data_IF_135279876156
#
_entry.id   IF_135279876156
#
_cell.length_a   1.000
_cell.length_b   1.000
_cell.length_c   1.000
_cell.angle_alpha   90.00
_cell.angle_beta   90.00
_cell.angle_gamma   90.00
#
_symmetry.space_group_name_H-M   'P 1'
#
loop_
_entity.id
_entity.type
_entity.pdbx_description
1 polymer ?
#
# COMPACT_ATOMS: atom_id res chain seq x y z
N UNK A 1 -31.90 30.03 33.98
CA UNK A 1 -32.65 31.16 33.96
C UNK A 1 -31.24 32.00 33.45
N UNK A 2 -31.54 32.35 32.45
CA UNK A 2 -30.71 33.72 31.26
C UNK A 2 -29.05 33.41 30.79
N UNK A 3 -29.04 33.50 29.91
CA UNK A 3 -27.83 33.53 28.85
C UNK A 3 -26.86 35.06 29.26
N UNK A 4 -25.81 35.03 29.44
CA UNK A 4 -25.09 36.21 28.43
C UNK A 4 -23.96 36.47 27.72
N UNK A 5 -24.15 37.05 27.05
CA UNK A 5 -22.88 37.13 25.80
C UNK A 5 -21.98 37.94 26.04
N UNK A 6 -20.67 37.51 26.05
CA UNK A 6 -19.51 38.83 25.91
C UNK A 6 -18.97 38.79 25.01
N UNK A 7 -18.98 39.81 23.58
CA UNK A 7 -17.82 39.93 22.95
C UNK A 7 -16.58 40.65 23.36
N UNK A 8 -15.47 40.75 22.74
CA UNK A 8 -14.56 40.89 22.82
C UNK A 8 -13.94 41.21 21.35
N UNK A 9 -13.35 42.81 21.16
CA UNK A 9 -12.99 43.22 19.76
C UNK A 9 -11.13 42.94 19.82
N UNK A 10 -10.90 43.03 18.76
CA UNK A 10 -9.95 43.00 18.11
C UNK A 10 -9.31 44.26 17.65
N UNK A 11 -8.36 44.96 18.53
CA UNK A 11 -7.41 46.04 18.23
C UNK A 11 -6.50 45.70 18.22
N UNK A 12 -5.38 46.05 16.74
CA UNK A 12 -4.12 46.52 16.29
C UNK A 12 -2.96 46.28 17.00
N UNK A 13 -2.28 45.57 16.62
CA UNK A 13 -0.94 45.47 16.26
C UNK A 13 0.16 45.67 17.51
N UNK A 14 1.07 44.20 17.81
CA UNK A 14 1.79 44.36 18.53
C UNK A 14 3.33 43.81 17.79
N UNK A 15 4.07 43.62 17.03
CA UNK A 15 5.48 43.05 16.25
C UNK A 15 5.86 41.85 17.54
N UNK A 16 5.85 41.05 16.50
CA UNK A 16 7.26 39.91 16.94
C UNK A 16 8.01 39.50 16.82
N UNK A 17 9.04 40.26 17.31
CA UNK A 17 10.34 39.44 17.80
C UNK A 17 10.28 38.26 18.60
N UNK A 18 11.18 37.44 18.62
CA UNK A 18 10.55 36.33 19.58
C UNK A 18 9.72 35.01 18.88
N UNK A 19 9.63 34.14 18.60
CA UNK A 19 9.53 32.90 17.88
C UNK A 19 10.57 31.97 18.04
N UNK A 20 10.88 31.39 19.08
CA UNK A 20 11.46 30.35 19.61
C UNK A 20 10.73 29.82 20.73
N UNK A 21 10.30 28.07 20.67
CA UNK A 21 9.57 27.71 21.25
C UNK A 21 8.01 27.24 20.78
N UNK A 22 7.96 27.09 19.09
CA UNK A 22 7.07 25.87 18.63
C UNK A 22 7.92 24.40 18.61
N UNK A 23 8.49 23.62 19.15
CA UNK A 23 8.90 22.33 18.57
C UNK A 23 8.65 21.55 17.62
N UNK A 24 8.81 21.56 16.33
CA UNK A 24 9.36 20.45 15.23
C UNK A 24 8.58 18.82 15.86
N UNK A 25 7.44 19.01 15.33
CA UNK A 25 6.27 17.72 15.04
C UNK A 25 6.77 18.08 13.06
N UNK A 26 7.55 17.50 12.92
CA UNK A 26 8.19 17.56 11.08
C UNK A 26 6.14 16.84 10.46
N UNK A 27 5.70 17.72 10.35
CA UNK A 27 4.74 17.63 9.03
C UNK A 27 5.59 17.69 7.72
N UNK A 28 6.51 16.93 7.38
CA UNK A 28 7.07 16.75 6.58
C UNK A 28 6.40 15.65 5.47
N UNK A 29 4.89 15.74 5.29
CA UNK A 29 4.49 14.97 4.37
C UNK A 29 4.20 15.72 3.24
N UNK A 30 5.41 15.49 2.81
CA UNK A 30 5.65 16.17 0.99
C UNK A 30 4.24 16.24 -0.06
N UNK A 31 3.60 16.67 -0.61
CA UNK A 31 2.27 16.67 -1.88
C UNK A 31 2.65 15.55 -2.57
N UNK A 32 3.89 14.86 -2.67
CA UNK A 32 4.17 13.81 -3.34
C UNK A 32 3.01 12.44 -2.57
N UNK A 33 2.90 12.31 -1.22
CA UNK A 33 2.75 11.51 -0.50
C UNK A 33 1.28 10.81 -0.78
N UNK A 34 0.71 12.19 -1.69
CA UNK A 34 -0.69 11.59 -1.53
C UNK A 34 -1.07 11.29 -2.61
N UNK A 35 -0.75 10.71 -3.75
CA UNK A 35 -0.97 10.07 -4.85
C UNK A 35 -0.62 8.64 -4.27
N UNK A 36 -2.06 8.07 -4.89
CA UNK A 36 -2.37 6.31 -4.46
C UNK A 36 -0.90 5.25 -5.38
N UNK A 37 0.10 5.31 -5.02
CA UNK A 37 0.37 4.38 -5.18
C UNK A 37 0.29 2.66 -5.28
N UNK A 38 0.62 2.02 -5.87
CA UNK A 38 0.45 0.32 -5.56
C UNK A 38 1.73 -0.29 -5.37
N UNK A 39 1.43 0.07 -3.94
CA UNK A 39 2.61 -0.96 -3.06
C UNK A 39 1.93 -2.42 -3.40
N UNK A 40 2.88 -3.73 -3.46
CA UNK A 40 3.11 -5.22 -3.08
C UNK A 40 1.76 -5.67 -2.59
N UNK A 41 1.79 -4.95 -1.06
CA UNK A 41 0.38 -5.28 -0.64
C UNK A 41 -0.86 -5.08 -1.21
N UNK A 42 -0.56 -4.26 -2.05
CA UNK A 42 -2.14 -3.89 -2.95
C UNK A 42 -2.24 -5.11 -3.85
N UNK A 43 -1.06 -5.11 -4.35
CA UNK A 43 -0.89 -6.38 -5.40
C UNK A 43 -1.61 -7.70 -5.21
N UNK A 44 -1.00 -8.21 -4.28
CA UNK A 44 -1.55 -9.15 -2.78
C UNK A 44 -2.81 -9.15 -2.30
N UNK A 45 -3.65 -8.29 -2.86
CA UNK A 45 -4.46 -8.51 -2.26
C UNK A 45 -5.64 -8.00 -3.51
N UNK A 46 -5.25 -8.09 -4.62
CA UNK A 46 -6.28 -8.12 -5.79
C UNK A 46 -6.43 -8.88 -6.97
N UNK A 47 -7.11 -9.46 -7.21
CA UNK A 47 -7.72 -10.17 -7.78
C UNK A 47 -8.47 -9.77 -9.36
N UNK A 48 -8.44 -10.87 -10.54
CA UNK A 48 -9.23 -10.24 -11.01
C UNK A 48 -10.72 -10.63 -11.26
N UNK A 49 -11.64 -9.68 -11.43
CA UNK A 49 -12.98 -9.86 -11.59
C UNK A 49 -13.81 -9.95 -12.47
N UNK A 50 -13.32 -10.12 -14.05
CA UNK A 50 -13.42 -10.15 -14.79
C UNK A 50 -14.46 -11.02 -15.08
N UNK A 51 -15.78 -11.42 -15.56
CA UNK A 51 -17.31 -12.73 -15.65
C UNK A 51 -16.55 -14.15 -15.74
N UNK A 52 -15.12 -13.56 -17.15
CA UNK A 52 -14.70 -14.86 -17.35
C UNK A 52 -13.83 -15.99 -16.34
N UNK A 53 -13.94 -15.23 -15.18
CA UNK A 53 -13.25 -15.72 -14.09
C UNK A 53 -14.35 -15.83 -12.88
N UNK A 54 -15.50 -15.05 -13.03
CA UNK A 54 -16.29 -15.61 -12.10
C UNK A 54 -16.67 -16.39 -11.36
N UNK A 55 -16.40 -17.75 -11.60
CA UNK A 55 -16.45 -19.39 -11.33
C UNK A 55 -14.98 -20.11 -11.32
N UNK A 56 -14.32 -19.30 -11.51
CA UNK A 56 -12.67 -19.93 -11.23
C UNK A 56 -11.43 -19.50 -9.95
N UNK A 57 -10.87 -20.34 -9.01
CA UNK A 57 -10.16 -18.99 -8.57
C UNK A 57 -8.43 -19.40 -9.34
N UNK A 58 -8.81 -19.15 -10.38
CA UNK A 58 -7.55 -19.14 -10.86
C UNK A 58 -7.55 -17.47 -11.46
N UNK A 59 -7.66 -16.66 -10.47
CA UNK A 59 -8.09 -15.46 -11.30
C UNK A 59 -6.79 -14.41 -9.78
N UNK A 60 -5.85 -15.17 -9.41
CA UNK A 60 -5.12 -14.10 -8.22
C UNK A 60 -4.11 -15.64 -7.94
N UNK A 61 -2.74 -15.01 -7.77
CA UNK A 61 -2.79 -13.53 -8.14
C UNK A 61 -1.88 -12.93 -9.56
N UNK A 62 -2.44 -11.84 -9.97
CA UNK A 62 -2.08 -11.17 -10.96
C UNK A 62 -0.62 -10.98 -11.13
N UNK A 63 -0.02 -11.64 -12.93
CA UNK A 63 0.94 -11.90 -13.23
C UNK A 63 1.54 -9.96 -13.51
N UNK A 64 2.92 -9.79 -12.73
CA UNK A 64 3.35 -8.25 -13.33
C UNK A 64 4.31 -8.52 -14.05
N UNK A 65 4.25 -8.01 -15.18
CA UNK A 65 4.86 -7.48 -16.79
C UNK A 65 5.76 -6.14 -16.78
N UNK A 66 6.22 -6.20 -17.43
CA UNK A 66 7.34 -4.39 -17.47
C UNK A 66 7.07 -3.66 -17.23
N UNK A 67 7.57 -4.20 -15.47
CA UNK A 67 7.17 -3.26 -14.40
C UNK A 67 8.74 -2.09 -14.13
N UNK A 68 8.01 -0.75 -13.56
CA UNK A 68 9.42 -0.16 -13.24
C UNK A 68 8.81 0.21 -11.28
N UNK A 69 10.03 -0.23 -10.98
CA UNK A 69 9.63 -0.32 -9.66
C UNK A 69 10.53 1.07 -8.85
N UNK A 70 9.84 1.52 -7.75
CA UNK A 70 10.20 2.80 -7.13
C UNK A 70 10.04 1.81 -5.46
N UNK A 71 11.75 2.81 -4.84
CA UNK A 71 11.51 1.84 -3.49
C UNK A 71 11.23 3.32 -2.81
N UNK A 72 10.62 3.47 -1.70
CA UNK A 72 10.43 4.36 -0.51
C UNK A 72 10.05 4.24 0.57
N UNK A 73 10.95 4.80 1.51
CA UNK A 73 10.67 4.16 2.61
C UNK A 73 9.74 4.97 3.56
N UNK A 74 9.58 3.85 4.54
CA UNK A 74 8.13 3.94 5.38
C UNK A 74 8.48 3.86 6.93
N UNK A 75 8.20 4.22 7.75
CA UNK A 75 8.27 4.09 9.03
C UNK A 75 7.67 2.80 9.20
N UNK A 76 8.55 1.35 10.48
CA UNK A 76 8.50 0.14 10.36
C UNK A 76 7.18 0.26 11.63
N UNK A 77 5.79 -0.26 11.45
CA UNK A 77 5.37 -0.53 12.64
C UNK A 77 4.84 -1.98 12.71
N UNK A 78 5.48 -2.58 13.30
CA UNK A 78 5.25 -4.00 13.72
C UNK A 78 4.26 -4.86 14.08
N UNK A 79 3.14 -4.07 15.14
CA UNK A 79 2.02 -4.46 15.32
C UNK A 79 0.77 -4.20 13.88
N UNK A 80 1.51 -3.54 13.43
CA UNK A 80 0.42 -3.51 11.95
C UNK A 80 0.81 -4.38 11.14
N UNK A 81 2.03 -5.10 10.71
CA UNK A 81 2.42 -6.28 10.01
C UNK A 81 1.93 -7.45 10.89
N UNK A 82 2.36 -7.50 12.11
CA UNK A 82 1.64 -8.99 12.82
C UNK A 82 0.15 -9.16 12.12
N UNK A 83 -0.85 -8.09 12.65
CA UNK A 83 -2.29 -7.84 12.31
C UNK A 83 -2.43 -8.34 10.68
N UNK A 84 -1.65 -7.95 10.14
CA UNK A 84 -1.54 -7.74 8.47
C UNK A 84 -1.60 -9.59 7.66
N UNK A 85 -0.22 -9.96 8.80
CA UNK A 85 0.03 -10.83 8.49
C UNK A 85 -0.72 -12.50 8.16
N UNK A 86 -1.87 -12.69 8.66
CA UNK A 86 -3.06 -13.54 8.38
C UNK A 86 -3.74 -13.27 7.37
N UNK A 87 -3.95 -12.17 6.59
CA UNK A 87 -4.21 -11.47 5.11
C UNK A 87 -3.39 -11.95 4.31
N UNK A 88 -2.15 -11.81 4.18
CA UNK A 88 -1.23 -12.20 3.00
C UNK A 88 -1.58 -13.59 2.67
N UNK A 89 -1.53 -12.98 0.99
CA UNK A 89 -1.08 -14.67 0.60
C UNK A 89 0.59 -14.95 0.39
N UNK A 90 0.90 -15.24 1.56
CA UNK A 90 2.19 -15.49 1.39
C UNK A 90 2.81 -16.18 0.24
N UNK A 91 2.53 -17.45 -0.78
CA UNK A 91 3.02 -18.07 -1.18
C UNK A 91 2.94 -16.54 -2.65
N UNK A 92 1.64 -16.33 -3.08
CA UNK A 92 1.57 -15.16 -3.78
C UNK A 92 2.91 -13.98 -3.92
N UNK A 93 2.91 -13.58 -2.22
CA UNK A 93 3.78 -12.77 -2.10
C UNK A 93 5.45 -13.22 -2.74
N UNK A 94 5.83 -13.90 -2.26
CA UNK A 94 7.03 -14.66 -2.33
C UNK A 94 7.51 -14.60 -3.87
N UNK A 95 6.61 -15.52 -4.62
CA UNK A 95 6.75 -15.52 -6.00
C UNK A 95 6.71 -14.41 -6.78
N UNK A 96 5.84 -12.92 -6.47
CA UNK A 96 5.79 -11.86 -7.19
C UNK A 96 7.28 -11.39 -6.70
N UNK A 97 7.43 -10.96 -5.54
CA UNK A 97 8.91 -10.71 -5.11
C UNK A 97 9.98 -11.10 -5.87
N UNK A 98 10.37 -12.64 -5.93
CA UNK A 98 11.38 -13.01 -6.59
C UNK A 98 10.99 -12.83 -8.53
N UNK A 99 9.88 -12.41 -8.85
CA UNK A 99 9.81 -12.14 -10.33
C UNK A 99 10.22 -10.96 -10.33
N UNK A 100 10.20 -10.02 -9.50
CA UNK A 100 10.81 -8.47 -9.17
C UNK A 100 12.34 -8.35 -8.99
N UNK A 101 12.93 -9.51 -8.73
CA UNK A 101 14.20 -9.63 -8.32
C UNK A 101 14.68 -9.47 -6.68
N UNK A 102 13.64 -9.71 -6.01
CA UNK A 102 13.47 -9.71 -4.04
C UNK A 102 13.59 -11.43 -3.70
N UNK A 103 14.71 -11.48 -3.30
CA UNK A 103 14.28 -12.40 -2.64
C UNK A 103 14.52 -13.01 -1.12
N UNK A 104 14.39 -11.87 -0.33
CA UNK A 104 14.56 -11.35 1.10
C UNK A 104 13.80 -12.41 1.99
N UNK A 105 12.45 -12.63 1.57
CA UNK A 105 11.17 -13.37 1.79
C UNK A 105 11.82 -15.38 2.04
N UNK A 106 11.54 -15.49 3.25
CA UNK A 106 11.43 -17.19 3.01
C UNK A 106 10.63 -18.36 2.27
N UNK A 107 10.87 -19.00 1.49
CA UNK A 107 9.70 -19.82 0.88
C UNK A 107 8.51 -20.63 2.00
N UNK A 108 8.88 -21.12 3.33
CA UNK A 108 7.79 -21.22 4.13
C UNK A 108 7.55 -20.39 4.84
N UNK A 109 5.86 -20.32 4.80
CA UNK A 109 5.18 -18.95 5.39
C UNK A 109 5.43 -19.26 7.22
N UNK A 110 5.90 -18.10 7.67
CA UNK A 110 6.26 -17.92 9.22
C UNK A 110 4.45 -18.45 10.09
N UNK A 111 5.00 -18.77 11.20
CA UNK A 111 3.80 -18.88 12.16
C UNK A 111 3.27 -17.52 12.35
N UNK A 112 2.32 -17.57 11.87
CA UNK A 112 1.58 -16.12 12.33
C UNK A 112 0.87 -15.71 14.29
N UNK A 113 1.40 -16.71 14.98
CA UNK A 113 1.17 -16.94 16.41
C UNK A 113 2.79 -17.01 17.03
N UNK A 114 3.60 -17.23 16.67
CA UNK A 114 4.85 -16.99 16.95
C UNK A 114 5.08 -15.17 17.31
N UNK A 115 5.06 -15.38 18.53
CA UNK A 115 5.67 -14.34 19.47
C UNK A 115 6.56 -13.77 19.30
N UNK A 116 8.18 -14.48 18.94
CA UNK A 116 9.20 -14.43 18.17
C UNK A 116 8.96 -14.62 17.06
N UNK A 117 8.31 -13.69 16.71
CA UNK A 117 8.71 -13.82 14.92
C UNK A 117 9.64 -12.76 14.58
N UNK A 118 10.83 -13.23 13.94
CA UNK A 118 12.13 -12.94 13.80
C UNK A 118 11.85 -11.31 13.50
N UNK A 119 12.65 -10.42 13.57
CA UNK A 119 12.80 -9.05 13.72
C UNK A 119 13.33 -8.62 12.49
N UNK A 120 14.27 -9.37 11.91
CA UNK A 120 14.65 -9.29 10.26
C UNK A 120 13.71 -9.86 9.28
N UNK A 121 13.05 -10.65 9.68
CA UNK A 121 11.69 -11.10 9.01
C UNK A 121 10.45 -9.99 8.94
N UNK A 122 10.43 -9.30 10.16
CA UNK A 122 9.68 -8.32 9.86
C UNK A 122 10.27 -7.09 9.12
N UNK A 123 11.12 -6.98 8.74
CA UNK A 123 11.79 -6.15 7.98
C UNK A 123 12.00 -6.42 6.91
N UNK A 124 12.34 -7.12 6.37
CA UNK A 124 11.83 -7.89 5.12
C UNK A 124 10.57 -8.10 4.74
N UNK A 125 9.47 -8.25 5.31
CA UNK A 125 8.45 -8.32 4.86
C UNK A 125 7.37 -6.57 4.69
N UNK A 126 7.93 -5.95 5.92
CA UNK A 126 7.88 -4.27 5.55
C UNK A 126 8.48 -3.94 4.49
N UNK A 127 9.60 -4.07 4.09
CA UNK A 127 10.09 -4.08 2.99
C UNK A 127 9.31 -3.93 2.03
N UNK A 128 8.85 -5.38 1.50
CA UNK A 128 8.19 -5.75 0.55
C UNK A 128 6.88 -5.38 0.45
N UNK A 129 6.65 -5.69 1.62
CA UNK A 129 4.70 -5.35 1.42
C UNK A 129 4.99 -3.42 1.17
N UNK A 130 5.58 -2.57 1.68
CA UNK A 130 5.39 -1.43 2.23
C UNK A 130 6.38 -0.41 1.18
N UNK A 131 7.16 -0.68 0.83
CA UNK A 131 8.57 -0.22 0.39
C UNK A 131 8.36 0.37 -1.26
N UNK A 132 8.35 -1.31 -1.80
CA UNK A 132 8.20 -1.32 -3.16
C UNK A 132 6.93 -0.81 -3.87
N UNK A 133 7.07 -0.06 -4.83
CA UNK A 133 5.84 0.63 -5.37
C UNK A 133 5.99 0.49 -6.71
N UNK A 134 5.12 -0.04 -7.22
CA UNK A 134 5.06 -0.19 -8.79
C UNK A 134 4.35 1.00 -9.57
N UNK A 135 5.38 1.83 -10.56
CA UNK A 135 5.27 3.13 -11.03
C UNK A 135 4.43 2.45 -12.09
N UNK A 136 5.44 1.94 -13.14
CA UNK A 136 4.92 1.67 -14.59
C UNK A 136 4.74 0.23 -14.45
N UNK A 137 3.48 -0.51 -15.40
CA UNK A 137 3.91 -1.76 -15.48
C UNK A 137 2.22 -2.27 -16.11
N UNK A 138 2.55 -3.38 -16.32
CA UNK A 138 1.15 -4.48 -16.46
C UNK A 138 0.68 -4.87 -15.55
N UNK A 139 -0.23 -5.62 -15.10
CA UNK A 139 -0.94 -7.20 -14.80
C UNK A 139 -1.53 -7.49 -15.35
N UNK A 140 -1.00 -9.07 -15.73
CA UNK A 140 -2.17 -9.55 -16.41
C UNK A 140 -2.63 -10.79 -15.49
N UNK A 141 -3.80 -11.28 -16.00
CA UNK A 141 -4.84 -11.95 -15.13
C UNK A 141 -4.46 -13.74 -15.80
N UNK A 142 -4.14 -14.61 -14.70
CA UNK A 142 -3.51 -16.08 -15.32
C UNK A 142 -4.75 -16.55 -15.80
N UNK A 143 -5.99 -16.43 -15.69
CA UNK A 143 -6.95 -17.11 -16.41
C UNK A 143 -7.82 -16.40 -17.83
N UNK A 144 -7.80 -15.52 -17.51
CA UNK A 144 -8.54 -14.91 -18.79
C UNK A 144 -7.90 -13.91 -19.65
N UNK A 145 -6.26 -13.90 -19.33
CA UNK A 145 -5.41 -13.40 -20.30
C UNK A 145 -5.20 -11.35 -20.08
N UNK A 146 -6.76 -11.27 -19.68
CA UNK A 146 -6.96 -9.43 -19.41
C UNK A 146 -5.10 -8.77 -18.85
N UNK A 147 -5.11 -7.78 -19.38
CA UNK A 147 -4.53 -6.76 -19.05
C UNK A 147 -4.95 -5.89 -18.14
N UNK A 148 -4.43 -5.44 -17.16
CA UNK A 148 -4.74 -4.07 -16.18
C UNK A 148 -3.33 -3.21 -16.24
N UNK A 149 -3.21 -1.87 -16.76
CA UNK A 149 -2.16 -1.17 -16.92
C UNK A 149 -2.07 -0.44 -15.44
N UNK A 150 -0.59 -0.66 -14.95
CA UNK A 150 -0.61 0.48 -14.11
C UNK A 150 0.44 1.91 -15.05
N UNK A 151 -0.32 3.23 -14.03
CA UNK A 151 0.23 4.37 -14.81
C UNK A 151 0.24 4.93 -13.66
N UNK A 152 1.63 5.96 -13.12
CA UNK A 152 1.83 7.03 -12.10
C UNK A 152 1.50 6.03 -10.51
N UNK A 153 1.92 4.32 -10.54
CA UNK A 153 1.46 4.42 -9.49
C UNK A 153 -0.15 3.54 -9.47
N UNK A 154 -1.07 3.78 -10.17
CA UNK A 154 -2.80 3.81 -10.35
C UNK A 154 -2.67 2.47 -11.32
N UNK A 155 -3.03 1.08 -10.79
CA UNK A 155 -3.50 0.08 -11.37
C UNK A 155 -4.74 0.58 -12.05
N UNK A 156 -5.26 0.49 -12.88
CA UNK A 156 -6.66 0.44 -14.10
C UNK A 156 -7.18 -0.78 -13.87
N UNK A 157 -8.53 -0.64 -13.06
CA UNK A 157 -9.27 -1.92 -12.88
C UNK A 157 -10.12 -1.75 -13.65
N UNK A 158 -10.98 -0.91 -13.98
CA UNK A 158 -11.70 -0.47 -14.47
C UNK A 158 -12.53 -2.08 -15.45
N UNK A 159 -13.25 -2.43 -15.58
CA UNK A 159 -13.87 -3.65 -16.92
C UNK A 159 -15.33 -2.81 -17.53
N UNK A 160 -14.95 -2.97 -18.60
CA UNK A 160 -16.30 -2.99 -19.46
C UNK A 160 -17.65 -3.54 -18.94
N UNK A 161 -18.59 -3.10 -19.56
CA UNK A 161 -19.73 -3.77 -19.38
C UNK A 161 -20.12 -5.22 -19.21
N UNK A 162 -19.65 -5.72 -20.60
CA UNK A 162 -19.72 -7.14 -21.11
C UNK A 162 -18.93 -8.03 -20.58
N UNK A 163 -18.07 -7.58 -19.59
CA UNK A 163 -16.84 -8.37 -19.10
C UNK A 163 -17.24 -8.00 -17.34
N UNK A 164 -18.54 -7.71 -16.80
CA UNK A 164 -18.92 -7.86 -15.58
C UNK A 164 -20.00 -9.16 -15.67
N UNK A 165 -19.51 -10.09 -14.25
CA UNK A 165 -20.46 -11.09 -14.19
C UNK A 165 -22.11 -10.40 -13.92
N UNK A 166 -22.95 -10.80 -14.35
CA UNK A 166 -24.64 -10.66 -13.86
C UNK A 166 -24.92 -11.18 -13.36
#
# INVERSE_FOLDING_TARGET
MSCDHVTAKLDGNLNFSGLELISKVELVISVTDTLPIMRLLTHNLLACHAKACASTSNNFPLQLENVQLEVAEVEIEEDFLRGLLPKVHWQALVSTARVLGDASLPESEPDVNDPMLDADLLKALHHVLLEIHVMEGQMRCPNCSRIFQIRNGIPNMLLAEHELPR
#
